data_IF_590897332250
#
_entry.id   IF_590897332250
#
_cell.length_a   1.000
_cell.length_b   1.000
_cell.length_c   1.000
_cell.angle_alpha   90.00
_cell.angle_beta   90.00
_cell.angle_gamma   90.00
#
_symmetry.space_group_name_H-M   'P 1'
#
loop_
_entity.id
_entity.type
_entity.pdbx_description
1 polymer ?
#
# COMPACT_ATOMS: atom_id res chain seq x y z
N UNK A 1 -3.22 -7.36 2.69
CA UNK A 1 -3.97 -6.46 1.81
C UNK A 1 -3.11 -7.34 0.57
N UNK A 2 -4.06 -7.64 -0.14
CA UNK A 2 -3.40 -8.66 -1.09
C UNK A 2 -4.45 -8.56 -2.58
N UNK A 3 -5.97 -8.46 -2.28
CA UNK A 3 -6.61 -8.79 -3.08
C UNK A 3 -6.66 -7.83 -4.26
N UNK A 4 -6.15 -6.71 -3.99
CA UNK A 4 -6.08 -5.85 -5.02
C UNK A 4 -5.65 -6.22 -6.03
N UNK A 5 -3.82 -6.46 -5.85
CA UNK A 5 -3.35 -7.04 -7.16
C UNK A 5 -4.04 -8.30 -7.88
N UNK A 6 -4.65 -9.49 -6.53
CA UNK A 6 -5.04 -10.41 -7.48
C UNK A 6 -6.23 -9.62 -8.55
N UNK A 7 -6.97 -9.03 -8.03
CA UNK A 7 -8.02 -7.96 -9.59
C UNK A 7 -7.21 -7.77 -10.49
N UNK A 8 -6.15 -7.10 -10.13
CA UNK A 8 -5.71 -6.23 -11.65
C UNK A 8 -4.82 -7.56 -12.11
N UNK A 9 -4.37 -8.65 -11.84
CA UNK A 9 -3.77 -9.96 -12.23
C UNK A 9 -5.00 -10.45 -13.35
N UNK A 10 -6.13 -10.90 -12.78
CA UNK A 10 -7.41 -11.52 -12.91
C UNK A 10 -8.35 -10.92 -14.55
N UNK A 11 -7.81 -9.10 -13.87
CA UNK A 11 -9.01 -8.43 -14.47
C UNK A 11 -8.07 -8.18 -16.36
N UNK A 12 -6.37 -8.10 -15.98
CA UNK A 12 -5.64 -8.17 -17.12
C UNK A 12 -4.96 -6.98 -17.11
N UNK A 13 -5.28 -6.17 -16.52
CA UNK A 13 -4.52 -4.42 -15.93
C UNK A 13 -5.38 -3.48 -15.39
N UNK A 14 -5.31 -2.54 -15.37
CA UNK A 14 -5.73 -1.27 -14.38
C UNK A 14 -5.80 0.01 -15.38
N UNK A 15 -6.75 0.99 -14.95
CA UNK A 15 -7.10 1.67 -15.81
C UNK A 15 -6.38 2.75 -15.26
N UNK A 16 -5.64 3.74 -15.91
CA UNK A 16 -5.04 5.48 -14.92
C UNK A 16 -5.76 6.42 -14.24
N UNK A 17 -5.61 6.96 -14.12
CA UNK A 17 -6.59 7.94 -12.51
C UNK A 17 -7.25 8.89 -14.09
N UNK A 18 -6.67 9.29 -14.88
CA UNK A 18 -7.20 10.05 -15.99
C UNK A 18 -8.68 9.49 -16.64
N UNK A 19 -8.71 8.21 -16.95
CA UNK A 19 -9.83 7.15 -17.65
C UNK A 19 -10.71 6.89 -16.77
N UNK A 20 -10.29 6.61 -15.31
CA UNK A 20 -11.44 6.11 -14.30
C UNK A 20 -10.57 6.97 -13.12
N UNK A 21 -11.20 7.82 -13.26
CA UNK A 21 -11.19 9.38 -11.93
C UNK A 21 -11.78 8.44 -10.01
N UNK A 22 -11.05 8.76 -9.63
CA UNK A 22 -11.32 8.51 -8.00
C UNK A 22 -12.61 9.86 -7.92
N UNK A 23 -13.26 8.75 -7.33
CA UNK A 23 -15.06 9.65 -6.51
C UNK A 23 -15.35 10.00 -5.23
N UNK A 24 -14.17 9.07 -4.51
CA UNK A 24 -14.72 8.91 -3.15
C UNK A 24 -16.08 8.49 -2.40
N UNK A 25 -16.59 7.43 -3.48
CA UNK A 25 -17.59 6.80 -2.97
C UNK A 25 -17.49 5.34 -3.76
N UNK A 26 -18.61 4.47 -3.50
CA UNK A 26 -18.51 3.76 -4.45
C UNK A 26 -19.55 3.37 -5.51
N UNK A 27 -19.44 3.22 -6.95
CA UNK A 27 -19.88 2.73 -8.03
C UNK A 27 -19.79 1.48 -8.23
N UNK A 28 -20.71 1.57 -9.70
CA UNK A 28 -20.61 0.75 -10.42
C UNK A 28 -19.29 0.46 -11.67
N UNK A 29 -18.74 -0.75 -11.62
CA UNK A 29 -17.52 -1.40 -11.57
C UNK A 29 -17.50 -0.54 -13.68
N UNK A 30 -16.62 0.04 -13.81
CA UNK A 30 -16.42 0.88 -14.82
C UNK A 30 -15.28 0.61 -15.94
N UNK A 31 -14.12 -0.64 -15.42
CA UNK A 31 -13.23 -1.31 -15.80
C UNK A 31 -13.36 -1.35 -17.43
N UNK A 32 -11.99 -0.83 -17.88
CA UNK A 32 -12.31 -1.01 -19.51
C UNK A 32 -10.90 -1.39 -19.86
N UNK A 33 -10.72 -2.90 -20.58
CA UNK A 33 -9.65 -3.69 -20.65
C UNK A 33 -9.11 -3.15 -21.70
N UNK A 34 -9.04 -2.44 -22.80
CA UNK A 34 -8.95 -1.80 -23.46
C UNK A 34 -8.14 -0.39 -23.71
N UNK A 35 -8.34 0.44 -22.18
CA UNK A 35 -7.77 1.73 -21.31
C UNK A 35 -7.05 1.05 -20.30
N UNK A 36 -6.29 -0.17 -20.35
CA UNK A 36 -5.55 -0.56 -19.16
C UNK A 36 -3.89 0.19 -19.61
N UNK A 37 -3.43 0.61 -18.23
CA UNK A 37 -1.82 1.64 -18.89
C UNK A 37 -1.06 0.33 -18.34
N UNK A 38 -1.68 -0.64 -17.12
CA UNK A 38 -0.68 -1.29 -16.55
C UNK A 38 -1.11 -2.64 -16.38
N UNK A 39 -0.16 -3.42 -15.91
CA UNK A 39 -0.98 -5.27 -15.45
C UNK A 39 0.28 -5.41 -14.43
N UNK A 40 -0.49 -6.65 -13.80
CA UNK A 40 0.59 -7.11 -12.57
C UNK A 40 1.08 -8.78 -13.09
N UNK A 41 1.72 -9.06 -12.79
CA UNK A 41 1.82 -10.75 -12.78
C UNK A 41 2.36 -11.24 -11.78
N UNK A 42 1.88 -10.51 -10.80
CA UNK A 42 2.08 -11.54 -9.32
C UNK A 42 2.37 -10.36 -8.22
N UNK A 43 2.11 -11.60 -7.11
CA UNK A 43 2.78 -10.19 -5.70
C UNK A 43 3.21 -11.14 -4.96
N UNK A 44 4.13 -10.94 -4.22
CA UNK A 44 4.91 -11.38 -3.04
C UNK A 44 4.52 -10.94 -1.79
N UNK A 45 4.41 -11.59 -0.56
CA UNK A 45 4.32 -11.46 0.59
C UNK A 45 6.00 -11.60 2.06
N UNK A 46 6.31 -10.51 2.42
CA UNK A 46 7.10 -10.49 3.40
C UNK A 46 6.62 -11.08 4.84
N UNK A 47 7.56 -11.98 5.17
CA UNK A 47 7.17 -12.55 6.73
C UNK A 47 7.43 -11.32 7.26
N UNK A 48 5.81 -11.68 8.14
CA UNK A 48 5.56 -10.83 9.47
C UNK A 48 6.17 -10.41 10.58
N UNK A 49 6.42 -9.21 10.48
CA UNK A 49 7.28 -8.58 11.52
C UNK A 49 8.97 -8.26 10.94
N UNK A 50 9.59 -9.00 9.85
CA UNK A 50 10.32 -9.30 9.48
C UNK A 50 10.95 -7.89 9.11
N UNK A 51 11.44 -6.68 9.86
CA UNK A 51 11.69 -5.34 9.07
C UNK A 51 13.31 -5.66 8.00
N UNK A 52 14.05 -6.46 8.57
CA UNK A 52 15.25 -6.50 7.89
C UNK A 52 14.99 -7.30 6.44
N UNK A 53 14.20 -8.40 6.01
CA UNK A 53 13.42 -9.09 4.99
C UNK A 53 12.47 -7.26 4.25
N UNK A 54 11.85 -6.80 4.54
CA UNK A 54 11.29 -5.49 4.54
C UNK A 54 12.35 -4.43 3.44
N UNK A 55 13.34 -3.99 4.19
CA UNK A 55 14.68 -2.96 3.94
C UNK A 55 14.79 -3.66 3.05
N UNK A 56 15.22 -4.98 2.30
CA UNK A 56 15.73 -5.77 1.28
C UNK A 56 14.71 -5.47 0.28
N UNK A 57 13.59 -6.06 0.60
CA UNK A 57 12.51 -5.34 -0.42
C UNK A 57 12.53 -4.10 -0.99
N UNK A 58 12.36 -3.05 -0.35
CA UNK A 58 12.37 -1.69 -0.40
C UNK A 58 13.20 -1.17 -1.16
N UNK A 59 14.65 -1.59 -1.23
CA UNK A 59 15.97 -1.69 -1.77
C UNK A 59 16.37 -2.21 -3.20
N UNK A 60 15.89 -3.17 -3.12
CA UNK A 60 16.22 -3.93 -4.39
C UNK A 60 14.90 -4.09 -5.43
N UNK A 61 13.35 -4.43 -4.94
CA UNK A 61 12.56 -3.80 -6.09
C UNK A 61 11.68 -2.44 -5.67
N UNK A 62 11.82 -1.76 -5.31
CA UNK A 62 11.24 -0.59 -5.12
C UNK A 62 9.98 -0.45 -3.37
N UNK A 63 8.97 0.20 -3.90
CA UNK A 63 7.83 0.54 -2.94
C UNK A 63 7.04 -0.16 -2.28
N UNK A 64 6.95 -0.38 -1.40
CA UNK A 64 6.19 -1.57 -0.68
C UNK A 64 5.17 -1.22 0.02
N UNK A 65 3.42 -1.73 -0.14
CA UNK A 65 2.65 -1.53 0.41
C UNK A 65 2.62 -2.34 1.84
N UNK A 66 2.19 -1.47 2.61
CA UNK A 66 2.10 -2.21 3.91
C UNK A 66 0.82 -1.41 4.86
N UNK A 67 0.53 -2.70 5.92
CA UNK A 67 -0.70 -2.10 6.88
C UNK A 67 0.21 -0.66 8.36
N UNK A 68 -0.47 -0.31 8.55
CA UNK A 68 0.26 -0.18 10.32
C UNK A 68 -1.18 0.37 10.89
N UNK A 69 -0.85 0.47 12.17
CA UNK A 69 -2.03 1.32 13.02
C UNK A 69 -1.93 2.36 13.36
N UNK A 70 -2.65 3.44 12.68
CA UNK A 70 -2.87 4.74 12.76
C UNK A 70 -4.38 5.10 13.36
N UNK A 71 -4.44 4.41 14.15
CA UNK A 71 -5.63 4.96 15.34
C UNK A 71 -5.74 5.75 15.76
N UNK A 72 -4.19 6.27 16.24
CA UNK A 72 -3.92 7.34 17.56
C UNK A 72 -4.01 8.71 17.29
N UNK A 73 -4.55 9.66 18.14
CA UNK A 73 -4.28 10.82 18.02
C UNK A 73 -3.06 11.41 17.50
N UNK A 74 -1.65 10.81 18.17
CA UNK A 74 -0.73 11.41 17.66
C UNK A 74 -0.05 11.25 16.17
N UNK A 75 -0.91 10.15 15.54
CA UNK A 75 -0.66 9.80 14.18
C UNK A 75 -1.41 10.58 13.34
N UNK A 76 -2.85 11.39 13.70
CA UNK A 76 -3.70 12.23 12.84
C UNK A 76 -3.05 13.09 12.95
N UNK A 77 -2.18 13.89 13.94
CA UNK A 77 -1.71 14.97 14.19
C UNK A 77 0.18 15.02 14.17
N UNK A 78 0.53 14.28 13.34
CA UNK A 78 1.88 14.01 13.22
C UNK A 78 2.44 15.07 12.08
N UNK A 79 3.31 15.62 12.43
CA UNK A 79 3.99 16.77 11.20
C UNK A 79 5.40 16.52 11.22
N UNK A 80 6.01 16.01 11.88
CA UNK A 80 7.77 16.18 11.43
C UNK A 80 8.37 15.28 12.58
N UNK A 81 9.66 14.93 12.04
CA UNK A 81 10.58 13.81 13.44
C UNK A 81 10.21 12.49 12.58
N UNK A 82 10.31 11.52 13.64
CA UNK A 82 10.53 10.00 13.89
C UNK A 82 9.26 10.06 14.54
N UNK A 83 8.21 8.99 14.07
CA UNK A 83 6.99 9.11 14.46
C UNK A 83 7.48 7.37 15.82
N UNK A 84 6.81 7.66 16.32
CA UNK A 84 6.99 6.53 17.06
C UNK A 84 5.90 6.68 18.40
N UNK A 85 5.14 5.83 18.60
CA UNK A 85 3.54 5.67 19.94
C UNK A 85 3.59 4.52 20.39
N UNK A 86 4.24 4.64 21.46
CA UNK A 86 4.06 3.25 22.65
C UNK A 86 2.74 2.27 22.57
N UNK A 87 1.64 2.98 22.36
CA UNK A 87 0.26 2.12 22.43
C UNK A 87 0.02 2.03 20.72
N UNK A 88 0.83 1.54 19.82
CA UNK A 88 0.99 1.48 18.36
C UNK A 88 0.82 -0.13 18.62
N UNK A 89 -0.30 -0.55 18.25
CA UNK A 89 -0.27 -2.25 17.44
C UNK A 89 0.57 -3.12 16.51
N UNK A 90 1.36 -3.82 17.01
CA UNK A 90 1.65 -4.40 15.89
C UNK A 90 0.99 -5.76 15.19
N UNK A 91 -0.22 -5.58 15.37
CA UNK A 91 -1.04 -6.54 14.84
C UNK A 91 -2.61 -6.30 14.79
N UNK A 92 -3.04 -5.19 15.19
CA UNK A 92 -4.55 -4.25 14.98
C UNK A 92 -4.07 -3.50 14.04
N UNK A 93 -4.08 -4.03 12.64
CA UNK A 93 -3.62 -2.74 11.46
C UNK A 93 -4.77 -2.25 10.96
N UNK A 94 -4.83 -1.45 10.51
CA UNK A 94 -6.41 -0.13 10.44
C UNK A 94 -5.68 0.56 8.90
N UNK A 95 -4.70 0.59 8.49
CA UNK A 95 -4.67 1.86 7.22
C UNK A 95 -3.37 1.25 6.46
N UNK A 96 -3.53 1.75 5.04
CA UNK A 96 -2.94 1.21 4.13
C UNK A 96 -2.02 2.02 3.97
N UNK A 97 -0.64 2.28 3.82
CA UNK A 97 0.50 2.85 3.03
C UNK A 97 1.54 2.67 2.36
N UNK A 98 2.25 3.20 2.02
CA UNK A 98 3.35 3.10 0.98
C UNK A 98 4.93 3.08 1.57
N UNK A 99 5.87 1.93 1.76
CA UNK A 99 6.61 2.58 2.25
C UNK A 99 8.09 2.79 0.78
N UNK A 100 8.31 4.20 0.54
CA UNK A 100 9.61 4.42 -0.58
C UNK A 100 10.54 4.78 0.11
N UNK A 101 10.94 4.06 1.10
CA UNK A 101 12.09 4.24 1.80
C UNK A 101 12.82 3.85 2.88
N UNK A 102 14.05 4.00 3.76
CA UNK A 102 14.75 4.09 4.98
C UNK A 102 15.64 5.11 4.96
N UNK A 103 15.79 5.27 5.96
CA UNK A 103 17.45 5.81 6.61
C UNK A 103 17.66 6.24 8.01
N UNK A 104 18.72 6.87 8.63
CA UNK A 104 18.63 7.68 9.70
C UNK A 104 18.75 9.02 9.58
N UNK A 105 17.96 9.30 11.62
CA UNK A 105 18.32 10.95 11.31
C UNK A 105 19.75 11.36 11.96
#
# INVERSE_FOLDING_TARGET
MTLAYRCIFMDGGINSEFDYPYIARDSMCKYSRNMAVATVTGYAKIASGNESALMNAVALVGPVAVGIDAGHTSFQHYRSGVYYEPHCSSTHLNHGVLVVGYGTY
#
